data_IF_347338230442
#
_entry.id   IF_347338230442
#
_cell.length_a   1.000
_cell.length_b   1.000
_cell.length_c   1.000
_cell.angle_alpha   90.00
_cell.angle_beta   90.00
_cell.angle_gamma   90.00
#
_symmetry.space_group_name_H-M   'P 1'
#
loop_
_entity.id
_entity.type
_entity.pdbx_description
1 polymer ?
#
# COMPACT_ATOMS: atom_id res chain seq x y z
N UNK A 1 25.50 14.65 5.78
CA UNK A 1 24.30 14.35 6.30
C UNK A 1 23.95 13.65 4.85
N UNK A 2 23.91 12.54 4.06
CA UNK A 2 23.83 12.04 2.80
C UNK A 2 22.54 12.57 2.38
N UNK A 3 22.92 13.57 1.20
CA UNK A 3 21.32 14.36 0.68
C UNK A 3 20.82 13.43 -0.06
N UNK A 4 20.16 12.32 0.54
CA UNK A 4 19.27 11.52 -0.46
C UNK A 4 17.93 11.83 -0.49
N UNK A 5 17.08 12.23 -1.72
CA UNK A 5 15.75 12.20 -2.04
C UNK A 5 14.73 11.01 -2.22
N UNK A 6 13.88 11.51 -1.07
CA UNK A 6 13.10 10.27 -0.98
C UNK A 6 11.53 10.75 -1.34
N UNK A 7 11.06 9.42 -2.15
CA UNK A 7 9.38 9.44 -3.20
C UNK A 7 8.55 8.55 -2.37
N UNK A 8 7.84 9.07 -1.62
CA UNK A 8 6.87 8.82 -0.81
C UNK A 8 5.48 8.51 -1.74
N UNK A 9 5.42 7.39 -2.79
CA UNK A 9 3.72 7.58 -3.81
C UNK A 9 2.36 6.97 -2.68
N UNK A 10 2.78 5.94 -1.94
CA UNK A 10 1.68 5.61 -0.77
C UNK A 10 0.62 6.08 0.09
N UNK A 11 -0.26 6.65 -0.26
CA UNK A 11 -1.74 7.38 0.52
C UNK A 11 -1.27 7.13 1.90
N UNK A 12 -1.31 5.86 2.21
CA UNK A 12 -1.43 5.34 3.62
C UNK A 12 0.03 5.86 4.79
N UNK A 13 0.64 5.30 4.02
CA UNK A 13 1.98 5.72 4.27
C UNK A 13 1.98 7.17 4.35
N UNK A 14 1.92 8.10 3.55
CA UNK A 14 1.68 9.68 3.39
C UNK A 14 0.62 10.18 4.43
N UNK A 15 -0.13 9.91 5.16
CA UNK A 15 -1.40 10.15 5.97
C UNK A 15 -0.67 9.70 7.13
N UNK A 16 0.31 8.94 7.56
CA UNK A 16 0.86 8.25 9.04
C UNK A 16 1.32 9.35 9.54
N UNK A 17 1.15 9.55 10.60
CA UNK A 17 2.20 10.80 10.94
C UNK A 17 3.28 10.51 11.30
N UNK A 18 3.21 9.60 12.50
CA UNK A 18 4.85 8.78 13.56
C UNK A 18 5.51 7.79 11.84
N UNK A 19 5.05 7.47 10.57
CA UNK A 19 5.86 7.08 9.81
C UNK A 19 6.63 8.74 8.76
N UNK A 20 5.91 9.60 8.45
CA UNK A 20 6.51 10.50 8.09
C UNK A 20 7.45 10.71 9.43
N UNK A 21 7.71 11.44 10.38
CA UNK A 21 8.20 12.02 11.65
C UNK A 21 9.35 10.86 11.51
N UNK A 22 9.64 9.49 11.36
CA UNK A 22 10.44 8.62 11.80
C UNK A 22 11.17 8.69 10.24
N UNK A 23 10.38 8.73 8.84
CA UNK A 23 11.06 8.79 7.67
C UNK A 23 11.90 10.59 7.44
N UNK A 24 11.37 11.17 7.94
CA UNK A 24 12.11 12.88 8.09
C UNK A 24 13.07 12.98 8.58
N UNK A 25 13.07 11.93 10.03
CA UNK A 25 14.16 11.97 10.78
C UNK A 25 15.85 11.77 10.21
N UNK A 26 15.35 10.36 9.25
CA UNK A 26 16.10 9.93 8.34
C UNK A 26 16.87 10.58 7.05
N UNK A 27 15.34 10.85 6.62
CA UNK A 27 15.66 11.54 5.32
C UNK A 27 14.66 12.77 5.09
N UNK A 28 15.74 14.15 5.89
CA UNK A 28 15.15 15.51 5.57
C UNK A 28 14.38 15.79 4.20
N UNK A 29 15.34 15.35 3.28
CA UNK A 29 14.79 15.75 1.90
C UNK A 29 13.57 14.87 1.12
N UNK A 30 12.82 14.37 1.93
CA UNK A 30 11.55 13.58 1.71
C UNK A 30 10.44 13.92 1.32
N UNK A 31 10.24 14.00 -0.25
CA UNK A 31 8.16 14.50 -0.56
C UNK A 31 7.53 13.60 -0.38
N UNK A 32 6.08 13.85 0.53
CA UNK A 32 5.20 13.01 0.45
C UNK A 32 3.85 13.13 -0.39
N UNK A 33 2.97 12.14 -0.99
CA UNK A 33 1.56 12.38 -1.41
C UNK A 33 0.82 13.09 -0.67
N UNK A 34 0.68 14.08 -0.37
CA UNK A 34 -0.08 15.23 0.40
C UNK A 34 -1.42 15.41 0.15
N UNK A 35 -1.48 15.27 -1.25
CA UNK A 35 -2.82 15.00 -1.94
C UNK A 35 -3.94 14.12 -1.51
N UNK A 36 -3.13 12.52 -1.08
CA UNK A 36 -3.82 11.34 -0.55
C UNK A 36 -4.86 11.01 -1.95
N UNK A 37 -4.15 11.10 -2.99
CA UNK A 37 -5.00 10.66 -4.50
C UNK A 37 -4.06 9.67 -4.72
N UNK A 38 -4.68 8.76 -5.54
CA UNK A 38 -3.54 7.73 -6.54
C UNK A 38 -2.49 8.64 -7.66
N UNK A 39 -1.40 8.20 -8.13
CA UNK A 39 -0.56 9.25 -8.82
C UNK A 39 -0.68 8.35 -9.72
N UNK A 40 -1.88 9.29 -10.88
CA UNK A 40 -1.61 8.17 -12.53
C UNK A 40 -0.52 7.95 -13.12
N UNK A 41 -0.47 7.27 -13.66
CA UNK A 41 0.79 6.47 -14.29
C UNK A 41 1.28 7.35 -15.39
N UNK A 42 0.31 8.28 -15.87
CA UNK A 42 1.07 9.16 -16.49
C UNK A 42 2.09 10.35 -16.06
N UNK A 43 1.58 10.84 -14.65
CA UNK A 43 1.84 11.19 -13.65
C UNK A 43 3.17 10.55 -13.14
N UNK A 44 3.29 9.76 -12.64
CA UNK A 44 4.51 9.08 -11.62
C UNK A 44 5.45 8.99 -11.77
N UNK A 45 5.64 8.76 -12.97
CA UNK A 45 7.69 9.65 -13.82
C UNK A 45 7.95 10.59 -13.36
N UNK A 46 7.00 11.62 -12.86
CA UNK A 46 7.15 12.80 -13.02
C UNK A 46 7.45 13.35 -11.39
N UNK A 47 6.27 12.54 -10.79
CA UNK A 47 6.36 12.71 -9.44
C UNK A 47 7.37 12.01 -8.49
N UNK A 48 8.25 11.04 -9.68
CA UNK A 48 9.23 10.09 -8.90
C UNK A 48 10.56 11.25 -9.32
N UNK A 49 10.75 11.71 -9.96
CA UNK A 49 11.35 12.33 -10.52
C UNK A 49 12.82 12.87 -9.83
N UNK A 50 14.18 12.36 -10.22
CA UNK A 50 15.49 12.95 -9.28
C UNK A 50 15.25 12.30 -7.82
N UNK A 51 14.29 10.88 -7.51
CA UNK A 51 14.52 10.34 -6.15
C UNK A 51 15.60 9.47 -6.02
N UNK A 52 16.38 8.99 -5.48
CA UNK A 52 17.19 8.39 -4.67
C UNK A 52 16.67 6.60 -4.43
N UNK A 53 15.55 7.19 -3.58
CA UNK A 53 14.79 6.21 -3.50
C UNK A 53 13.32 6.44 -3.40
N UNK A 54 11.81 5.57 -3.13
CA UNK A 54 10.91 5.87 -3.23
C UNK A 54 10.43 4.60 -1.83
N UNK A 55 9.03 4.90 -1.68
CA UNK A 55 8.35 4.12 -0.72
C UNK A 55 6.76 4.06 -1.78
N UNK A 56 6.43 2.62 -2.21
CA UNK A 56 5.54 2.96 -3.20
C UNK A 56 4.35 1.76 -2.45
N UNK A 57 3.20 1.76 -3.06
CA UNK A 57 2.19 0.99 -2.95
C UNK A 57 1.25 -0.15 -4.30
N UNK A 58 0.57 0.94 -4.36
CA UNK A 58 -0.10 0.23 -5.77
C UNK A 58 0.22 0.92 -7.38
N UNK A 59 1.43 1.43 -6.86
CA UNK A 59 2.05 2.30 -8.09
C UNK A 59 2.87 1.12 -9.30
N UNK A 60 1.95 1.20 -10.57
CA UNK A 60 2.74 0.19 -11.50
C UNK A 60 4.45 0.47 -11.68
N UNK A 61 5.21 -0.10 -11.23
CA UNK A 61 6.43 -0.61 -11.33
C UNK A 61 7.17 -0.93 -12.35
N UNK A 62 7.00 -0.68 -13.53
CA UNK A 62 7.27 -1.28 -15.13
C UNK A 62 8.60 -0.98 -15.59
N UNK A 63 9.39 -1.41 -16.74
CA UNK A 63 10.10 -0.86 -17.49
C UNK A 63 10.42 0.21 -17.37
N UNK A 64 8.95 0.60 -18.42
CA UNK A 64 9.05 2.39 -19.18
C UNK A 64 9.01 3.02 -17.78
N UNK A 65 8.92 3.03 -16.45
CA UNK A 65 8.81 4.06 -15.63
C UNK A 65 9.87 4.15 -15.06
N UNK A 66 10.64 2.58 -14.97
CA UNK A 66 12.14 2.90 -14.66
C UNK A 66 13.45 3.82 -15.41
N UNK A 67 12.94 3.37 -16.85
CA UNK A 67 13.75 3.94 -17.75
C UNK A 67 13.72 5.57 -17.31
N UNK A 68 12.40 6.05 -17.27
CA UNK A 68 12.08 7.39 -16.70
C UNK A 68 12.66 8.24 -15.65
N UNK A 69 12.90 7.46 -14.75
CA UNK A 69 13.79 7.44 -13.25
C UNK A 69 15.14 7.19 -13.08
N UNK A 70 15.89 7.69 -14.03
CA UNK A 70 17.69 6.90 -13.63
C UNK A 70 17.84 7.43 -12.30
N UNK A 71 17.67 7.95 -11.44
CA UNK A 71 18.25 8.32 -10.11
C UNK A 71 17.87 7.21 -9.18
N UNK A 72 16.74 6.58 -9.62
CA UNK A 72 15.97 5.83 -8.53
C UNK A 72 17.17 4.61 -8.33
N UNK A 73 17.30 4.60 -7.09
CA UNK A 73 18.29 3.26 -6.99
C UNK A 73 17.41 2.13 -6.00
N UNK A 74 16.49 2.25 -5.12
CA UNK A 74 15.42 1.55 -4.36
C UNK A 74 14.36 2.08 -4.25
N UNK A 75 13.62 0.89 -4.37
CA UNK A 75 11.45 1.28 -4.45
C UNK A 75 11.89 -0.15 -2.45
N UNK A 76 11.03 0.85 -1.75
CA UNK A 76 10.42 0.16 -0.47
C UNK A 76 8.83 -0.04 -1.10
N UNK A 77 9.06 -1.24 -0.77
CA UNK A 77 7.33 -1.61 -1.09
C UNK A 77 6.28 -1.62 -0.09
N UNK A 78 5.91 -1.05 0.86
CA UNK A 78 4.50 -0.53 1.24
C UNK A 78 3.14 -1.51 1.09
N UNK A 79 3.59 -2.70 1.48
CA UNK A 79 2.51 -3.91 1.67
C UNK A 79 3.20 -5.18 1.37
N UNK A 80 2.23 -6.00 1.06
CA UNK A 80 2.86 -7.73 0.56
C UNK A 80 2.42 -7.96 -0.73
N UNK A 81 1.55 -7.85 -1.01
CA UNK A 81 1.29 -7.89 -2.86
C UNK A 81 2.42 -7.39 -3.67
N UNK A 82 2.87 -7.97 -5.15
CA UNK A 82 4.24 -7.58 -5.73
C UNK A 82 3.47 -7.62 -7.15
N UNK A 83 2.29 -8.15 -7.54
CA UNK A 83 1.50 -7.89 -8.97
C UNK A 83 1.98 -6.60 -9.67
N UNK A 84 2.00 -5.67 -9.29
CA UNK A 84 2.27 -4.40 -9.62
C UNK A 84 4.03 -4.40 -9.49
N UNK A 85 5.03 -5.17 -9.13
CA UNK A 85 6.34 -4.56 -9.13
C UNK A 85 6.96 -5.92 -10.24
N UNK A 86 7.37 -4.82 -11.35
CA UNK A 86 8.18 -6.07 -12.27
C UNK A 86 9.57 -6.53 -11.79
N UNK A 87 10.17 -7.43 -11.26
CA UNK A 87 11.14 -7.69 -11.01
C UNK A 87 12.52 -7.99 -11.47
N UNK A 88 12.26 -7.84 -12.89
CA UNK A 88 12.95 -8.22 -14.07
C UNK A 88 13.62 -7.08 -14.56
N UNK A 89 12.59 -6.38 -14.83
CA UNK A 89 12.98 -4.94 -15.09
C UNK A 89 13.47 -4.09 -13.79
N UNK A 90 13.19 -4.34 -12.68
CA UNK A 90 14.48 -3.69 -11.38
C UNK A 90 15.82 -4.35 -11.51
N UNK A 91 15.89 -5.73 -11.51
CA UNK A 91 16.96 -5.99 -12.07
C UNK A 91 17.75 -5.48 -12.99
N UNK A 92 17.39 -5.29 -14.26
CA UNK A 92 17.86 -4.85 -15.56
C UNK A 92 18.61 -3.30 -15.61
N UNK A 93 17.23 -2.31 -14.67
CA UNK A 93 17.61 -1.19 -14.49
C UNK A 93 18.70 -0.85 -13.20
N UNK A 94 18.79 -2.09 -12.25
CA UNK A 94 19.65 -1.86 -11.34
C UNK A 94 18.90 -1.45 -10.04
N UNK A 95 17.81 -1.22 -10.05
CA UNK A 95 16.96 -0.91 -8.91
C UNK A 95 16.46 -1.99 -8.07
N UNK A 96 17.00 -1.81 -6.66
CA UNK A 96 16.85 -3.00 -5.60
C UNK A 96 15.74 -2.83 -5.37
N UNK A 97 14.90 -3.70 -4.27
CA UNK A 97 13.61 -4.39 -3.47
C UNK A 97 13.95 -4.27 -2.24
N UNK A 98 13.51 -2.94 -1.63
CA UNK A 98 12.99 -3.23 -0.39
C UNK A 98 11.44 -4.28 -0.25
N UNK A 99 11.59 -5.37 0.26
CA UNK A 99 10.38 -5.80 0.53
C UNK A 99 10.17 -7.12 1.78
N UNK A 100 9.08 -7.33 2.71
CA UNK A 100 9.26 -8.37 3.52
C UNK A 100 7.42 -8.85 3.02
N UNK A 101 7.61 -10.41 3.07
CA UNK A 101 6.35 -10.78 2.58
C UNK A 101 5.80 -10.70 4.45
N UNK A 102 4.30 -11.50 4.04
CA UNK A 102 3.77 -12.10 5.17
C UNK A 102 3.08 -11.05 6.58
N UNK A 103 3.56 -9.82 6.53
CA UNK A 103 3.42 -8.81 7.27
C UNK A 103 1.88 -8.51 7.69
N UNK A 104 1.13 -8.76 6.74
CA UNK A 104 0.05 -8.61 7.19
C UNK A 104 -1.09 -10.52 7.42
N UNK A 105 -0.29 -11.57 7.07
CA UNK A 105 -0.47 -12.92 6.98
C UNK A 105 -1.61 -12.87 8.36
N UNK A 106 -1.50 -12.44 9.73
CA UNK A 106 -2.34 -12.58 10.57
C UNK A 106 -3.50 -11.61 10.23
N UNK A 107 -4.21 -10.37 10.02
CA UNK A 107 -4.90 -9.68 10.09
C UNK A 107 -5.87 -10.50 8.88
N UNK A 108 -5.21 -10.56 7.88
CA UNK A 108 -5.87 -11.65 6.58
C UNK A 108 -6.73 -12.73 6.56
N UNK A 109 -5.86 -13.43 7.25
CA UNK A 109 -6.47 -14.79 8.17
C UNK A 109 -7.84 -13.83 9.39
N UNK A 110 -7.48 -13.46 10.13
CA UNK A 110 -7.91 -12.94 11.29
C UNK A 110 -10.42 -12.98 10.04
N UNK A 111 -9.74 -11.66 8.81
CA UNK A 111 -10.61 -11.48 8.14
C UNK A 111 -11.41 -12.26 7.18
N UNK A 112 -10.76 -13.28 6.88
CA UNK A 112 -11.16 -14.33 6.38
C UNK A 112 -12.14 -15.36 7.01
N UNK A 113 -11.75 -15.44 8.51
CA UNK A 113 -12.75 -16.33 9.62
C UNK A 113 -13.46 -15.48 9.93
N UNK A 114 -14.04 -14.16 9.91
CA UNK A 114 -14.27 -13.12 10.65
C UNK A 114 -15.67 -13.41 9.05
N UNK A 115 -15.25 -13.30 7.96
CA UNK A 115 -16.54 -13.53 6.99
C UNK A 115 -16.78 -14.73 6.58
N UNK A 116 -16.25 -15.79 7.04
CA UNK A 116 -16.81 -17.08 6.51
C UNK A 116 -17.97 -17.42 7.70
N UNK A 117 -17.80 -16.75 9.31
CA UNK A 117 -18.62 -17.06 10.04
C UNK A 117 -19.95 -16.09 9.93
N UNK A 118 -19.42 -14.89 9.23
CA UNK A 118 -20.18 -13.81 9.32
C UNK A 118 -20.98 -13.91 8.28
N UNK A 119 -20.64 -14.34 7.06
CA UNK A 119 -21.57 -14.78 5.99
C UNK A 119 -22.63 -16.23 6.54
N UNK A 120 -21.80 -17.06 6.81
CA UNK A 120 -22.85 -18.57 7.43
C UNK A 120 -23.48 -18.52 8.16
N UNK A 121 -22.88 -17.60 8.85
CA UNK A 121 -24.53 -16.96 10.05
C UNK A 121 -25.22 -16.04 9.63
N UNK A 122 -25.29 -15.59 8.82
CA UNK A 122 -26.33 -14.50 8.53
C UNK A 122 -25.83 -12.99 9.68
N UNK A 123 -24.59 -12.81 10.11
CA UNK A 123 -24.05 -11.85 11.58
C UNK A 123 -24.77 -10.68 10.72
N UNK A 124 -23.46 -10.12 9.48
CA UNK A 124 -24.35 -9.15 8.89
C UNK A 124 -25.39 -8.28 8.16
N UNK A 125 -26.04 -9.14 8.27
CA UNK A 125 -27.07 -9.28 7.63
C UNK A 125 -28.34 -8.97 8.48
N UNK A 126 -28.79 -10.03 9.96
CA UNK A 126 -29.24 -9.61 11.08
C UNK A 126 -28.72 -8.08 11.66
N UNK A 127 -27.55 -7.75 11.88
CA UNK A 127 -27.23 -6.37 12.61
C UNK A 127 -27.38 -5.83 11.60
N UNK A 128 -27.17 -5.57 10.65
CA UNK A 128 -28.09 -4.15 9.59
C UNK A 128 -29.60 -4.33 10.05
N UNK A 129 -30.50 -5.16 9.79
CA UNK A 129 -31.53 -5.06 10.06
C UNK A 129 -31.99 -5.12 11.67
N UNK A 130 -31.16 -5.58 12.50
CA UNK A 130 -31.60 -5.42 13.85
C UNK A 130 -31.40 -2.96 14.11
N UNK A 131 -30.38 -2.83 13.57
CA UNK A 131 -29.87 -1.38 13.81
C UNK A 131 -31.37 -0.84 12.54
N UNK A 132 -30.91 -0.74 11.43
CA UNK A 132 -32.24 -0.12 10.51
C UNK A 132 -33.79 0.00 10.56
N UNK A 133 -34.17 -1.51 10.89
CA UNK A 133 -35.53 -1.52 11.07
C UNK A 133 -36.27 -2.37 12.78
N UNK A 134 -35.06 -1.94 13.08
CA UNK A 134 -35.66 -2.61 14.89
C UNK A 134 -36.04 -4.09 14.74
N UNK A 135 -36.02 -4.66 13.86
CA UNK A 135 -36.21 -5.91 13.11
C UNK A 135 -35.28 -7.25 14.10
N UNK A 136 -35.64 -8.24 14.85
CA UNK A 136 -34.96 -9.17 15.29
C UNK A 136 -35.40 -10.48 14.57
N UNK A 137 -34.46 -10.33 13.68
CA UNK A 137 -34.07 -11.55 12.67
C UNK A 137 -33.27 -12.97 13.03
N UNK A 138 -33.64 -13.99 13.75
CA UNK A 138 -33.53 -15.55 13.80
C UNK A 138 -32.72 -16.07 12.85
N UNK A 139 -32.57 -16.09 11.74
CA UNK A 139 -31.86 -16.99 10.93
C UNK A 139 -30.62 -17.33 10.65
N UNK A 140 -29.70 -16.52 11.40
CA UNK A 140 -28.36 -17.37 11.64
C UNK A 140 -28.48 -18.29 12.31
N UNK A 141 -29.13 -19.48 12.63
CA UNK A 141 -28.87 -20.91 13.18
C UNK A 141 -29.89 -21.74 12.96
N UNK A 142 -30.02 -21.75 11.12
CA UNK A 142 -30.29 -22.79 11.19
C UNK A 142 -30.10 -24.11 10.66
N UNK A 143 -29.88 -25.52 11.25
CA UNK A 143 -28.98 -26.34 10.26
C UNK A 143 -29.26 -27.13 9.38
#
# INVERSE_FOLDING_TARGET
MDNKKIVVTSRSFSAHPKLREELLSLFPNTKFNDRGTIVGEKDLAKFLSGADGAIVALDPIKLSLLNQCPDLKIISKFGVGMDNVDREACKITGVAIGWTGGLNRRGVAEMALCYMIGLSRHIFFSARDLRGSNSWIKDGGQD
#
